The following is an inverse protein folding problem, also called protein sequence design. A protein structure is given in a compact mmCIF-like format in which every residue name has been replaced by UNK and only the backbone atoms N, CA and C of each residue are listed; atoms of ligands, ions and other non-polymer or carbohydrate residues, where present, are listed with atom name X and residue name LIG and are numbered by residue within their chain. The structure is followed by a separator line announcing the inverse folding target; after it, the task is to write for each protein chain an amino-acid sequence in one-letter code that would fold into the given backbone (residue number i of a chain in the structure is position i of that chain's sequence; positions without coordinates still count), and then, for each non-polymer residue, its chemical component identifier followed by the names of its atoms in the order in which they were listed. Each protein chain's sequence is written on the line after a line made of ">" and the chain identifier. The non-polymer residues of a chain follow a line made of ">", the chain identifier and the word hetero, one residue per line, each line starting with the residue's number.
data_IF_756149282686
#
_entry.id   IF_756149282686
#
_cell.length_a   1.000
_cell.length_b   1.000
_cell.length_c   1.000
_cell.angle_alpha   90.00
_cell.angle_beta   90.00
_cell.angle_gamma   90.00
#
_symmetry.space_group_name_H-M   'P 1'
#
loop_
_entity.id
_entity.type
_entity.pdbx_description
1 polymer ?
#
# COMPACT_ATOMS: atom_id res chain seq x y z
N UNK A 1 15.50 -7.03 10.65
CA UNK A 1 14.56 -6.43 9.00
C UNK A 1 13.31 -7.27 9.12
N UNK A 2 12.59 -6.84 8.65
CA UNK A 2 11.34 -7.92 8.86
C UNK A 2 10.89 -8.45 7.05
N UNK A 3 11.74 -7.56 5.96
CA UNK A 3 11.58 -7.70 5.01
C UNK A 3 12.71 -7.17 3.91
N UNK A 4 13.21 -7.72 2.85
CA UNK A 4 13.64 -7.53 1.88
C UNK A 4 12.69 -7.07 0.59
N UNK A 5 12.42 -5.87 0.38
CA UNK A 5 11.85 -5.34 -0.69
C UNK A 5 12.19 -4.77 -2.38
N UNK A 6 11.71 -5.62 -3.07
CA UNK A 6 11.63 -5.19 -4.76
C UNK A 6 13.22 -5.83 -5.06
N UNK A 7 13.64 -6.74 -4.74
CA UNK A 7 15.17 -6.91 -4.56
C UNK A 7 16.35 -7.03 -6.08
N UNK A 8 14.95 -7.56 -7.19
CA UNK A 8 14.84 -7.70 -8.33
C UNK A 8 14.17 -6.78 -9.32
N UNK A 9 14.70 -7.11 -10.60
CA UNK A 9 13.47 -5.84 -11.60
C UNK A 9 12.18 -6.83 -11.75
N UNK A 10 11.00 -6.11 -11.19
CA UNK A 10 9.54 -6.50 -11.49
C UNK A 10 9.41 -8.01 -12.20
N UNK A 11 9.77 -7.68 -13.50
CA UNK A 11 10.07 -8.45 -14.81
C UNK A 11 10.38 -10.11 -14.60
N UNK A 12 11.26 -10.11 -13.20
CA UNK A 12 12.42 -11.39 -13.17
C UNK A 12 11.77 -11.81 -11.60
N UNK A 13 10.43 -12.34 -12.41
CA UNK A 13 9.25 -13.29 -11.19
C UNK A 13 10.20 -14.81 -10.94
N UNK A 14 11.11 -14.91 -11.44
CA UNK A 14 11.21 -16.36 -11.64
C UNK A 14 13.03 -16.14 -10.85
N UNK A 15 13.70 -15.29 -10.94
CA UNK A 15 14.64 -15.10 -10.27
C UNK A 15 14.37 -14.38 -8.92
N UNK A 16 13.02 -13.89 -8.68
CA UNK A 16 12.58 -13.60 -7.35
C UNK A 16 12.25 -14.78 -6.69
N UNK A 17 10.89 -15.49 -7.18
CA UNK A 17 10.99 -16.88 -6.46
C UNK A 17 12.26 -17.84 -5.78
N UNK A 18 13.64 -17.77 -6.93
CA UNK A 18 14.75 -18.47 -6.67
C UNK A 18 15.22 -17.70 -5.74
N UNK A 19 15.50 -16.25 -5.48
CA UNK A 19 16.09 -15.44 -4.43
C UNK A 19 15.27 -15.93 -3.11
N UNK A 20 13.86 -15.80 -2.92
CA UNK A 20 13.09 -15.96 -1.97
C UNK A 20 13.46 -17.61 -1.08
N UNK A 21 13.45 -18.62 -2.08
CA UNK A 21 14.07 -19.75 -1.21
C UNK A 21 15.70 -19.62 -1.28
N UNK A 22 16.22 -19.11 -1.55
CA UNK A 22 17.44 -19.19 -1.34
C UNK A 22 17.62 -18.45 0.20
N UNK A 23 17.13 -17.53 0.75
CA UNK A 23 16.92 -16.44 1.42
C UNK A 23 16.33 -16.57 2.91
N UNK A 24 16.70 -16.43 3.85
CA UNK A 24 15.56 -16.58 5.59
C UNK A 24 14.57 -15.36 5.15
N UNK A 25 15.43 -14.47 4.87
CA UNK A 25 14.52 -12.70 4.99
C UNK A 25 13.73 -13.00 4.40
N UNK A 26 12.39 -12.52 4.60
CA UNK A 26 11.05 -12.28 3.76
C UNK A 26 11.29 -11.40 2.75
N UNK A 27 11.01 -11.51 1.42
CA UNK A 27 10.62 -11.30 0.69
C UNK A 27 9.62 -10.51 0.13
N UNK A 28 9.26 -9.38 0.08
CA UNK A 28 8.45 -8.59 -0.44
C UNK A 28 8.39 -7.52 -1.48
N UNK A 29 7.25 -7.44 -2.89
CA UNK A 29 6.85 -6.79 -3.74
C UNK A 29 5.91 -6.83 -3.99
N UNK A 30 5.75 -6.03 -5.43
CA UNK A 30 3.85 -5.81 -5.87
C UNK A 30 3.66 -3.94 -6.27
N UNK A 31 4.73 -3.33 -5.60
CA UNK A 31 4.43 -1.54 -5.94
C UNK A 31 4.61 -1.37 -7.21
N UNK A 32 5.12 -2.16 -8.28
CA UNK A 32 5.35 -2.38 -9.77
C UNK A 32 4.36 -3.19 -10.50
N UNK A 33 3.80 -3.95 -9.72
CA UNK A 33 2.75 -4.44 -10.55
C UNK A 33 1.18 -3.76 -10.90
N UNK A 34 0.52 -3.96 -11.98
CA UNK A 34 -0.74 -3.75 -12.01
C UNK A 34 -1.61 -4.57 -12.04
N UNK A 35 -3.10 -4.01 -11.73
CA UNK A 35 -4.62 -4.67 -11.65
C UNK A 35 -4.06 -6.15 -10.91
N UNK A 36 -5.23 -6.60 -10.61
CA UNK A 36 -5.33 -8.08 -9.80
C UNK A 36 -4.45 -9.31 -10.36
N UNK A 37 -4.26 -8.62 -11.85
CA UNK A 37 -3.44 -10.15 -12.73
C UNK A 37 -1.55 -10.36 -12.58
N UNK A 38 -1.38 -8.70 -12.45
CA UNK A 38 0.17 -9.22 -11.92
C UNK A 38 0.04 -9.59 -10.64
N UNK A 39 -0.32 -9.20 -10.12
CA UNK A 39 -0.74 -9.93 -8.13
C UNK A 39 -0.86 -11.20 -8.39
N UNK A 40 -1.58 -11.67 -9.06
CA UNK A 40 -1.95 -13.28 -9.18
C UNK A 40 -0.46 -13.86 -9.82
N UNK A 41 0.43 -13.20 -10.68
CA UNK A 41 1.74 -13.90 -11.21
C UNK A 41 2.42 -13.86 -10.52
N UNK A 42 2.80 -12.93 -9.33
CA UNK A 42 3.79 -13.11 -7.78
C UNK A 42 2.91 -14.24 -7.33
N UNK A 43 1.64 -14.05 -6.93
CA UNK A 43 1.43 -15.36 -5.68
C UNK A 43 1.11 -16.60 -6.11
N UNK A 44 1.23 -16.82 -7.52
CA UNK A 44 0.99 -18.06 -8.44
C UNK A 44 2.29 -18.80 -8.58
N UNK A 45 3.45 -17.99 -8.29
CA UNK A 45 4.71 -18.13 -8.64
C UNK A 45 5.68 -18.41 -7.35
N UNK A 46 4.70 -18.34 -6.16
CA UNK A 46 4.99 -18.30 -4.81
C UNK A 46 6.60 -16.88 -4.87
N UNK A 47 6.26 -16.19 -5.08
CA UNK A 47 7.39 -15.03 -5.49
C UNK A 47 7.90 -14.33 -4.21
N UNK A 48 6.86 -14.03 -3.47
CA UNK A 48 6.48 -12.67 -2.43
C UNK A 48 6.14 -14.02 -0.99
N UNK A 49 6.57 -13.43 0.04
CA UNK A 49 6.03 -13.25 1.68
C UNK A 49 5.13 -12.26 1.72
N UNK A 50 5.11 -10.82 1.24
CA UNK A 50 4.18 -10.32 1.56
C UNK A 50 3.79 -9.41 -0.17
N UNK A 51 3.12 -9.37 -0.47
CA UNK A 51 2.33 -8.46 -1.39
C UNK A 51 1.85 -7.03 -0.96
N UNK A 52 2.80 -6.33 -1.39
CA UNK A 52 2.55 -4.86 -1.60
C UNK A 52 2.09 -3.81 -2.89
N UNK A 53 1.06 -4.39 -3.20
CA UNK A 53 -0.18 -3.38 -4.00
C UNK A 53 -0.11 -2.10 -3.74
N UNK A 54 0.05 -0.83 -4.81
CA UNK A 54 -0.29 0.36 -4.41
C UNK A 54 -1.77 0.70 -5.07
N UNK A 55 -2.47 1.07 -4.05
CA UNK A 55 -3.63 0.97 -4.53
C UNK A 55 -3.47 2.44 -5.68
N UNK A 56 -2.92 3.86 -5.65
CA UNK A 56 -3.01 4.60 -6.50
C UNK A 56 -2.81 4.48 -7.70
N UNK A 57 -1.92 3.31 -8.05
CA UNK A 57 -1.00 2.87 -9.17
C UNK A 57 -1.86 1.42 -9.55
N UNK A 58 -2.12 0.81 -9.38
CA UNK A 58 -2.73 -0.77 -9.45
C UNK A 58 -4.01 -0.82 -9.40
N UNK A 59 -4.88 0.13 -9.80
CA UNK A 59 -6.22 0.26 -10.38
C UNK A 59 -7.17 0.22 -9.25
N UNK A 60 -7.19 1.19 -7.91
CA UNK A 60 -7.91 1.78 -7.07
C UNK A 60 -8.70 0.62 -5.73
N UNK A 61 -9.28 1.00 -4.74
CA UNK A 61 -9.72 0.50 -4.00
C UNK A 61 -11.07 -0.87 -4.49
N UNK A 62 -11.41 -0.90 -5.84
CA UNK A 62 -12.16 -1.99 -6.32
C UNK A 62 -11.04 -3.10 -6.35
N UNK A 63 -10.04 -2.61 -7.51
CA UNK A 63 -8.99 -3.51 -7.68
C UNK A 63 -8.23 -4.10 -6.19
N UNK A 64 -8.38 -3.55 -5.43
CA UNK A 64 -7.58 -3.35 -3.84
C UNK A 64 -8.13 -4.63 -3.34
N UNK A 65 -9.49 -4.43 -3.25
CA UNK A 65 -10.64 -5.74 -2.60
C UNK A 65 -10.37 -6.84 -3.52
N UNK A 66 -10.09 -6.67 -4.79
CA UNK A 66 -10.02 -7.81 -5.58
C UNK A 66 -8.33 -8.77 -5.00
N UNK A 67 -7.50 -8.48 -5.23
CA UNK A 67 -6.00 -8.41 -5.09
C UNK A 67 -6.05 -8.65 -3.38
N UNK A 68 -6.65 -8.54 -2.20
CA UNK A 68 -7.03 -8.91 -1.09
C UNK A 68 -7.74 -10.21 -0.65
N UNK A 69 -8.62 -10.59 -1.63
CA UNK A 69 -9.22 -11.34 -1.48
C UNK A 69 -8.24 -12.81 -2.49
N UNK A 70 -7.57 -12.42 -3.63
CA UNK A 70 -6.65 -13.22 -4.20
C UNK A 70 -5.02 -13.39 -2.55
N UNK A 71 -4.61 -12.77 -2.17
CA UNK A 71 -3.67 -12.95 -1.39
C UNK A 71 -3.92 -13.67 -0.19
N UNK A 72 -5.57 -13.52 0.24
CA UNK A 72 -6.12 -14.27 1.25
C UNK A 72 -6.15 -15.80 0.94
N UNK A 73 -6.82 -16.39 -0.50
CA UNK A 73 -6.80 -17.59 -0.70
C UNK A 73 -5.18 -17.66 -1.18
N UNK A 74 -4.19 -17.72 -1.23
CA UNK A 74 -2.87 -17.69 -0.80
C UNK A 74 -1.91 -17.96 0.31
N UNK A 75 -3.08 -17.20 0.91
CA UNK A 75 -2.32 -17.07 2.73
C UNK A 75 -1.22 -16.24 2.70
N UNK A 76 -1.00 -15.13 2.06
CA UNK A 76 0.09 -14.28 2.10
C UNK A 76 -0.65 -13.08 2.47
N UNK A 77 0.30 -12.15 3.51
CA UNK A 77 -0.22 -11.29 4.11
C UNK A 77 0.34 -10.22 2.62
N UNK A 78 -0.63 -9.09 3.34
CA UNK A 78 -0.66 -7.17 2.51
C UNK A 78 0.25 -6.45 3.46
N UNK A 79 1.10 -5.54 2.76
CA UNK A 79 1.24 -4.54 3.42
C UNK A 79 1.57 -3.63 2.10
N UNK A 80 0.40 -2.49 2.62
CA UNK A 80 0.46 -1.82 0.76
C UNK A 80 1.09 -0.89 0.90
N UNK A 81 1.88 -1.07 -0.67
CA UNK A 81 2.69 0.21 -0.83
C UNK A 81 1.83 1.26 -1.07
N UNK A 82 2.48 2.67 -0.14
CA UNK A 82 1.62 4.12 0.19
C UNK A 82 2.92 4.90 -0.02
N UNK A 83 3.09 5.37 -1.74
CA UNK A 83 3.87 6.82 -1.93
C UNK A 83 2.75 7.43 -3.06
N UNK A 84 2.84 8.72 -2.07
CA UNK A 84 1.28 9.90 -2.86
C UNK A 84 1.06 11.13 -1.80
N UNK A 85 -0.04 11.77 -2.65
CA UNK A 85 -0.50 12.43 -1.68
C UNK A 85 -1.62 12.29 -0.31
N UNK A 86 -2.20 13.00 0.40
CA UNK A 86 -3.05 13.04 1.06
C UNK A 86 -3.71 11.97 0.75
N UNK A 87 -4.44 11.89 -0.63
CA UNK A 87 -5.78 11.63 -0.70
C UNK A 87 -5.45 9.85 -1.00
N UNK A 88 -3.97 9.56 -1.38
CA UNK A 88 -3.42 8.13 -1.47
C UNK A 88 -3.22 7.47 0.21
N UNK A 89 -2.96 8.12 0.55
CA UNK A 89 -2.61 8.00 2.60
C UNK A 89 -4.04 7.41 2.45
N UNK A 90 -5.30 8.09 2.21
CA UNK A 90 -6.16 7.91 2.82
C UNK A 90 -7.13 6.64 2.00
N UNK A 91 -6.62 6.78 0.81
CA UNK A 91 -7.53 5.39 0.62
C UNK A 91 -6.58 3.93 0.76
N UNK A 92 -5.45 4.03 1.01
CA UNK A 92 -4.29 2.95 1.74
C UNK A 92 -5.16 2.67 3.33
N UNK A 93 -5.33 4.00 4.04
CA UNK A 93 -5.97 3.70 5.38
C UNK A 93 -7.18 2.85 5.42
N UNK A 94 -8.10 3.11 4.50
CA UNK A 94 -9.46 2.48 4.39
C UNK A 94 -9.57 1.21 4.00
N UNK A 95 -8.13 0.97 2.89
CA UNK A 95 -8.33 -0.56 2.75
C UNK A 95 -7.13 -1.77 3.75
N UNK A 96 -6.40 -0.83 4.22
CA UNK A 96 -5.45 -1.58 5.56
C UNK A 96 -6.48 -1.94 6.78
N UNK A 97 -7.53 -1.14 6.70
CA UNK A 97 -8.72 -1.74 7.88
C UNK A 97 -9.66 -2.35 7.71
N UNK A 98 -9.47 -3.43 6.29
CA UNK A 98 -10.15 -4.41 5.94
C UNK A 98 -9.08 -5.23 5.45
N UNK A 99 -8.13 -5.43 5.65
CA UNK A 99 -6.73 -6.77 5.60
C UNK A 99 -6.97 -7.39 7.21
N UNK A 100 -7.32 -8.95 6.72
CA UNK A 100 -7.41 -9.74 7.40
C UNK A 100 -5.91 -10.11 8.17
N UNK A 101 -6.10 -10.29 9.63
CA UNK A 101 -4.76 -10.95 9.73
C UNK A 101 -4.23 -12.87 9.60
N UNK A 102 -2.97 -12.53 8.93
CA UNK A 102 -2.76 -13.92 7.94
C UNK A 102 -1.15 -14.02 8.95
N UNK A 103 -1.52 -15.61 9.07
CA UNK A 103 -2.34 -16.43 9.42
C UNK A 103 -3.46 -15.65 10.62
N UNK A 104 -4.33 -15.68 10.58
CA UNK A 104 -5.69 -15.67 11.26
C UNK A 104 -5.02 -16.13 12.52
N UNK A 105 -5.33 -15.30 13.64
CA UNK A 105 -5.09 -15.78 15.47
C UNK A 105 -5.91 -14.89 16.11
N UNK A 106 -6.13 -15.60 17.38
CA UNK A 106 -7.30 -14.97 18.49
C UNK A 106 -6.87 -12.87 18.69
N UNK A 107 -5.29 -13.14 18.91
CA UNK A 107 -4.49 -12.45 18.89
C UNK A 107 -3.40 -11.65 18.16
N UNK A 108 -4.27 -11.07 16.65
CA UNK A 108 -2.83 -10.64 16.23
C UNK A 108 -1.70 -9.69 16.07
N UNK A 109 -0.92 -9.77 16.28
CA UNK A 109 0.13 -8.53 16.77
C UNK A 109 1.05 -7.94 15.36
N UNK A 110 1.15 -6.75 15.52
CA UNK A 110 2.03 -6.07 14.35
C UNK A 110 3.76 -6.50 14.64
N UNK A 111 5.16 -6.54 13.85
CA UNK A 111 4.64 -6.95 12.71
C UNK A 111 4.39 -8.26 12.08
N UNK A 112 4.13 -9.31 13.31
CA UNK A 112 3.86 -11.02 12.49
C UNK A 112 2.70 -11.36 11.87
N UNK A 113 1.33 -10.94 11.99
CA UNK A 113 0.34 -10.86 11.52
C UNK A 113 -0.35 -9.90 11.42
N UNK A 114 -0.30 -8.93 12.06
CA UNK A 114 -1.77 -7.72 12.29
C UNK A 114 -1.13 -6.90 10.70
N UNK A 115 -2.17 -6.28 10.13
CA UNK A 115 -1.50 -5.42 8.94
C UNK A 115 -0.53 -4.03 9.32
N UNK A 116 0.45 -3.60 8.31
CA UNK A 116 1.02 -2.36 8.64
C UNK A 116 0.85 -1.44 7.65
N UNK A 117 1.60 -0.47 7.75
CA UNK A 117 1.28 0.42 7.30
C UNK A 117 2.34 1.34 6.49
N UNK A 118 2.23 1.72 5.43
CA UNK A 118 3.28 1.87 4.83
C UNK A 118 3.46 3.53 5.04
N UNK A 119 4.35 4.52 5.84
CA UNK A 119 4.50 5.93 6.14
C UNK A 119 5.33 6.70 5.49
N UNK A 120 5.35 7.42 4.65
CA UNK A 120 6.49 7.99 4.16
C UNK A 120 6.82 9.29 5.37
N UNK A 121 7.45 9.80 5.75
CA UNK A 121 8.19 10.97 7.15
C UNK A 121 8.98 11.95 6.40
N UNK A 122 9.36 11.53 4.93
CA UNK A 122 10.00 13.30 4.34
C UNK A 122 8.94 13.81 4.04
N UNK A 123 8.95 15.22 4.32
CA UNK A 123 8.25 16.00 3.68
C UNK A 123 7.80 16.14 2.62
N UNK A 124 6.82 16.50 2.62
CA UNK A 124 5.77 16.55 1.03
C UNK A 124 4.31 17.29 1.13
N UNK A 125 4.62 18.95 1.03
CA UNK A 125 3.58 19.28 0.57
C UNK A 125 2.09 18.54 -0.01
N UNK A 126 1.73 18.00 -0.94
CA UNK A 126 0.37 17.48 -1.42
C UNK A 126 -0.01 16.40 -0.25
N UNK A 127 1.07 15.78 0.22
CA UNK A 127 0.74 14.94 1.65
C UNK A 127 -0.14 15.44 3.00
N UNK A 128 1.00 16.10 3.33
CA UNK A 128 0.62 16.77 4.81
C UNK A 128 -0.27 17.67 4.34
N UNK A 129 -0.32 19.06 3.69
CA UNK A 129 -1.07 20.22 3.37
C UNK A 129 -2.52 20.17 2.51
N UNK A 130 -2.51 18.72 1.81
CA UNK A 130 -3.74 18.86 0.94
C UNK A 130 -4.97 18.32 1.56
N UNK A 131 -4.80 17.91 2.78
CA UNK A 131 -5.94 16.99 3.34
C UNK A 131 -5.77 18.15 4.81
N UNK A 132 -7.21 18.53 4.88
CA UNK A 132 -7.35 19.22 6.59
C UNK A 132 -6.95 18.57 7.80
N UNK A 133 -6.38 18.62 8.48
CA UNK A 133 -5.96 18.19 9.66
C UNK A 133 -4.97 17.21 9.38
N UNK A 134 -4.42 16.71 8.55
CA UNK A 134 -3.71 15.94 8.31
C UNK A 134 -3.27 14.29 8.36
N UNK A 135 -2.60 13.62 9.11
CA UNK A 135 -2.39 12.02 9.61
C UNK A 135 -1.27 12.06 10.72
N UNK A 136 -2.08 12.37 11.88
CA UNK A 136 -0.87 12.72 12.57
C UNK A 136 -0.92 11.73 13.19
N UNK A 137 0.45 10.95 13.82
CA UNK A 137 0.90 9.61 14.49
C UNK A 137 0.03 9.75 15.73
N UNK A 138 -0.14 9.03 17.01
CA UNK A 138 -0.36 8.52 18.06
C UNK A 138 0.21 7.26 18.28
N UNK A 139 1.26 7.47 19.05
CA UNK A 139 2.01 6.36 19.60
C UNK A 139 2.37 5.42 18.45
N UNK A 140 2.77 5.91 17.17
CA UNK A 140 3.74 4.90 16.27
C UNK A 140 2.58 3.96 15.36
N UNK A 141 1.28 4.95 15.60
CA UNK A 141 -0.01 4.23 15.15
C UNK A 141 -0.60 5.74 14.14
N UNK A 142 -1.14 5.02 12.86
CA UNK A 142 -2.13 6.37 12.09
C UNK A 142 -3.80 5.91 12.15
N UNK A 143 -4.55 6.97 12.24
CA UNK A 143 -5.76 6.62 12.68
C UNK A 143 -6.64 6.66 11.52
N UNK A 144 -7.52 5.74 11.08
CA UNK A 144 -8.18 5.41 10.24
C UNK A 144 -9.61 6.37 10.43
N UNK A 145 -9.53 7.48 9.17
CA UNK A 145 -10.37 8.25 9.28
C UNK A 145 -11.61 8.41 9.14
N UNK A 146 -12.82 8.02 10.09
CA UNK A 146 -13.99 7.59 10.10
C UNK A 146 -15.84 8.37 9.52
N UNK A 147 -15.10 9.39 9.40
CA UNK A 147 -16.32 10.11 8.23
C UNK A 147 -16.64 9.35 6.93
N UNK A 148 -17.53 9.84 6.42
CA UNK A 148 -17.92 8.99 5.04
C UNK A 148 -17.43 8.83 4.15
N UNK A 149 -17.13 7.69 3.08
CA UNK A 149 -15.86 8.41 1.83
C UNK A 149 -14.79 7.80 2.44
N UNK A 150 -13.74 8.06 1.74
CA UNK A 150 -12.30 7.98 2.20
C UNK A 150 -12.21 8.87 3.83
N UNK A 151 -13.05 9.55 4.25
CA UNK A 151 -12.89 10.36 5.80
C UNK A 151 -12.23 11.56 5.42
N UNK A 152 -11.75 12.02 4.84
CA UNK A 152 -10.85 13.34 4.75
C UNK A 152 -11.92 14.87 3.83
N UNK A 153 -11.59 15.78 4.03
CA UNK A 153 -11.57 16.78 3.22
C UNK A 153 -10.32 17.65 2.76
N UNK A 154 -10.80 18.14 1.85
CA UNK A 154 -9.56 19.10 0.79
C UNK A 154 -9.75 20.21 1.47
N UNK A 155 -8.34 20.14 1.62
CA UNK A 155 -8.03 22.03 1.82
C UNK A 155 -8.17 22.39 0.05
N UNK A 156 -8.76 23.42 0.00
CA UNK A 156 -9.15 24.25 -1.64
C UNK A 156 -7.88 25.04 -1.49
N UNK A 157 -7.77 25.88 -0.63
CA UNK A 157 -6.13 26.99 -0.94
C UNK A 157 -5.35 26.19 -0.77
N UNK A 158 -4.75 24.80 -0.28
CA UNK A 158 -3.77 24.22 -0.54
C UNK A 158 -4.04 23.40 -2.21
N UNK A 159 -4.96 23.32 -2.67
CA UNK A 159 -5.11 22.80 -3.79
C UNK A 159 -4.45 23.67 -4.70
N UNK A 160 -5.37 24.91 -4.62
CA UNK A 160 -5.14 25.95 -6.06
C UNK A 160 -3.41 26.54 -5.50
N UNK A 161 -2.86 26.26 -4.74
CA UNK A 161 -1.07 26.42 -4.81
C UNK A 161 -0.72 25.27 -5.45
N UNK A 162 -0.93 24.40 -5.32
CA UNK A 162 -0.74 23.28 -6.36
C UNK A 162 -0.84 22.95 -7.57
N UNK A 163 -1.83 23.65 -8.00
CA UNK A 163 -2.56 23.34 -9.27
C UNK A 163 -1.85 24.33 -10.08
N UNK A 164 -1.01 23.51 -11.46
CA UNK A 164 -0.36 24.43 -12.28
C UNK A 164 -1.57 24.51 -13.68
N UNK A 165 -1.85 26.10 -14.04
CA UNK A 165 -2.88 26.14 -15.52
C UNK A 165 -1.74 25.20 -16.28
N UNK A 166 -1.52 23.98 -16.86
CA UNK A 166 -1.43 23.86 -18.41
C UNK A 166 -2.52 24.57 -19.38
N UNK A 167 -2.31 25.65 -19.59
CA UNK A 167 -2.58 26.12 -20.37
C UNK A 167 -1.81 26.70 -21.64
N UNK A 168 -1.30 25.42 -22.23
CA UNK A 168 -0.62 25.83 -23.35
C UNK A 168 -1.07 26.44 -24.11
N UNK A 169 -0.56 27.71 -24.50
CA UNK A 169 -1.35 28.59 -25.75
C UNK A 169 -0.96 28.08 -26.79
N UNK A 170 -2.03 27.36 -27.87
CA UNK A 170 -2.15 27.21 -28.64
C UNK A 170 -2.54 28.96 -30.09
#
# INVERSE_FOLDING_TARGET
>A
YYWFEEPLVPEDIEGTTALRNALSIAIASGECEYTRYGMLDLLKAGAVDILQMDISAAGGLTEGQATLALAAAYQTPMCLHVWGSGVAVAAALQLTAVIPPIPHTAQPHAPENAPLFEFDRTRNPLRDDLVQGGFPLNNETLLIPQSPGLGIEIDEQALDRFTHSHRTSK
#
